data_IF_655503893681
#
_entry.id   IF_655503893681
#
_cell.length_a   1.000
_cell.length_b   1.000
_cell.length_c   1.000
_cell.angle_alpha   90.00
_cell.angle_beta   90.00
_cell.angle_gamma   90.00
#
_symmetry.space_group_name_H-M   'P 1'
#
loop_
_entity.id
_entity.type
_entity.pdbx_description
1 polymer ?
#
# COMPACT_ATOMS: atom_id res chain seq x y z
N UNK A 1 25.05 2.27 -8.52
CA UNK A 1 26.03 2.67 -6.93
C UNK A 1 26.08 3.94 -7.30
N UNK A 2 24.75 4.96 -6.81
CA UNK A 2 24.99 6.52 -6.38
C UNK A 2 25.24 6.69 -5.55
N UNK A 3 25.76 5.59 -4.02
CA UNK A 3 26.29 5.67 -2.80
C UNK A 3 28.14 5.94 -2.72
N UNK A 4 28.86 5.80 -3.78
CA UNK A 4 29.58 5.65 -3.18
C UNK A 4 30.63 7.12 -2.77
N UNK A 5 30.07 8.16 -2.70
CA UNK A 5 30.78 9.45 -2.23
C UNK A 5 30.37 9.53 -0.70
N UNK A 6 29.09 8.97 -0.40
CA UNK A 6 29.08 8.54 0.88
C UNK A 6 29.50 7.41 1.99
N UNK A 7 30.76 6.85 1.34
CA UNK A 7 31.39 5.62 1.57
C UNK A 7 32.54 5.94 2.99
N UNK A 8 32.65 7.06 3.08
CA UNK A 8 33.41 7.81 4.03
C UNK A 8 32.40 8.13 5.19
N UNK A 9 31.07 8.08 5.30
CA UNK A 9 30.23 8.67 6.50
C UNK A 9 29.09 7.76 6.96
N UNK A 10 29.18 6.14 6.02
CA UNK A 10 27.92 5.62 6.48
C UNK A 10 28.75 3.69 6.32
N UNK A 11 28.70 3.41 7.56
CA UNK A 11 29.02 1.63 7.52
C UNK A 11 27.99 1.15 5.85
N UNK A 12 28.77 -0.17 5.60
CA UNK A 12 28.22 -0.47 4.45
C UNK A 12 28.36 -2.49 4.81
N UNK A 13 27.05 -3.47 4.98
CA UNK A 13 27.13 -4.16 4.50
C UNK A 13 27.31 -4.78 3.42
N UNK A 14 27.64 -6.01 3.24
CA UNK A 14 28.37 -6.63 1.95
C UNK A 14 26.94 -6.28 0.46
N UNK A 15 27.25 -6.27 -0.48
CA UNK A 15 26.32 -6.11 -1.54
C UNK A 15 25.56 -7.59 -1.25
N UNK A 16 23.95 -7.81 -1.60
CA UNK A 16 23.87 -8.73 -1.29
C UNK A 16 23.56 -9.70 -2.67
N UNK A 17 23.81 -10.69 -2.87
CA UNK A 17 24.08 -11.44 -3.86
C UNK A 17 22.75 -12.54 -3.92
N UNK A 18 21.96 -12.65 -3.37
CA UNK A 18 21.15 -13.23 -3.14
C UNK A 18 19.89 -12.95 -2.03
N UNK A 19 18.79 -13.28 -1.91
CA UNK A 19 17.65 -12.77 -1.38
C UNK A 19 17.98 -13.35 0.35
N UNK A 20 18.65 -14.93 0.41
CA UNK A 20 18.71 -15.23 1.79
C UNK A 20 19.68 -14.39 1.95
N UNK A 21 20.98 -13.82 1.75
CA UNK A 21 21.74 -13.47 2.13
C UNK A 21 21.13 -11.72 2.51
N UNK A 22 20.17 -11.23 1.83
CA UNK A 22 19.77 -9.67 2.30
C UNK A 22 18.93 -10.22 3.52
N UNK A 23 18.45 -11.40 3.81
CA UNK A 23 17.38 -11.25 4.49
C UNK A 23 17.95 -11.84 6.12
N UNK A 24 19.44 -12.48 5.76
CA UNK A 24 20.44 -12.87 6.86
C UNK A 24 21.23 -11.51 7.40
N UNK A 25 21.33 -10.38 6.37
CA UNK A 25 21.75 -8.75 6.93
C UNK A 25 20.88 -8.41 7.34
N UNK A 26 19.33 -8.45 7.71
CA UNK A 26 18.08 -8.08 8.64
C UNK A 26 18.23 -8.65 9.71
N UNK A 27 18.18 -9.91 10.07
CA UNK A 27 18.32 -10.46 10.69
C UNK A 27 19.83 -10.02 11.52
N UNK A 28 20.65 -9.98 11.21
CA UNK A 28 22.33 -9.66 12.18
C UNK A 28 21.85 -8.01 12.72
N UNK A 29 20.96 -7.66 11.62
CA UNK A 29 20.84 -5.90 12.20
C UNK A 29 19.73 -6.03 13.52
N UNK A 30 18.76 -7.50 13.33
CA UNK A 30 18.04 -7.50 14.10
C UNK A 30 18.47 -7.80 15.80
N UNK A 31 19.46 -8.22 15.46
CA UNK A 31 20.27 -8.92 16.39
C UNK A 31 21.22 -7.85 17.12
N UNK A 32 21.66 -7.27 16.65
CA UNK A 32 22.51 -6.06 17.27
C UNK A 32 21.81 -4.95 16.92
N UNK A 33 20.67 -4.24 17.49
CA UNK A 33 19.98 -3.19 17.26
C UNK A 33 20.72 -1.89 17.69
N UNK A 34 22.28 -2.08 18.11
CA UNK A 34 22.80 -0.58 18.69
C UNK A 34 24.22 -0.43 17.25
N UNK A 35 23.45 -1.25 16.18
CA UNK A 35 25.03 -1.55 15.08
C UNK A 35 24.72 -0.20 14.29
N UNK A 36 23.06 0.15 13.99
CA UNK A 36 22.87 1.21 13.20
C UNK A 36 21.50 1.78 13.78
N UNK A 37 21.05 3.05 13.85
CA UNK A 37 20.06 3.92 14.28
C UNK A 37 18.89 4.62 13.15
N UNK A 38 19.76 4.09 11.61
CA UNK A 38 18.79 3.65 10.07
C UNK A 38 19.41 3.01 9.47
N UNK A 39 18.44 2.03 8.73
CA UNK A 39 18.98 1.26 7.91
C UNK A 39 18.44 1.68 6.26
N UNK A 40 19.62 1.81 5.31
CA UNK A 40 19.26 1.99 4.00
C UNK A 40 19.24 1.03 3.09
N UNK A 41 17.88 0.55 2.70
CA UNK A 41 17.75 -0.26 1.43
C UNK A 41 17.94 0.30 -0.27
N UNK A 42 19.10 0.24 -1.12
CA UNK A 42 19.29 0.70 -2.39
C UNK A 42 19.50 -0.16 -3.47
N UNK A 43 18.45 -0.42 -3.75
CA UNK A 43 17.21 -0.18 -3.95
C UNK A 43 15.97 -2.01 -3.54
N UNK A 44 14.89 -1.31 -3.53
CA UNK A 44 13.72 -2.06 -3.36
C UNK A 44 13.61 -3.16 -4.38
N UNK A 45 13.68 -2.17 -5.69
CA UNK A 45 13.47 -2.91 -7.34
C UNK A 45 14.49 -3.66 -7.40
N UNK A 46 15.80 -4.01 -6.90
CA UNK A 46 17.08 -4.77 -6.65
C UNK A 46 16.71 -5.51 -6.35
N UNK A 47 15.92 -5.16 -4.75
CA UNK A 47 15.98 -6.74 -3.97
C UNK A 47 14.33 -7.32 -4.09
N UNK A 48 13.54 -6.73 -5.09
CA UNK A 48 12.35 -7.58 -5.76
C UNK A 48 13.24 -8.60 -6.80
N UNK A 49 14.30 -8.23 -7.19
CA UNK A 49 14.57 -9.33 -8.61
C UNK A 49 15.20 -10.31 -7.72
N UNK A 50 16.10 -10.01 -6.59
CA UNK A 50 16.50 -11.21 -5.73
C UNK A 50 15.48 -12.20 -5.23
N UNK A 51 14.53 -11.29 -4.86
CA UNK A 51 13.44 -12.36 -4.15
C UNK A 51 12.74 -13.17 -5.71
N UNK A 52 12.58 -12.59 -6.97
CA UNK A 52 12.46 -13.08 -8.12
C UNK A 52 12.91 -13.99 -8.70
N UNK A 53 14.21 -14.37 -8.52
CA UNK A 53 15.38 -15.44 -8.19
C UNK A 53 15.18 -15.87 -7.17
N UNK A 54 14.65 -16.01 -6.34
CA UNK A 54 14.77 -17.07 -4.93
C UNK A 54 13.51 -18.10 -5.09
N UNK A 55 12.56 -17.15 -5.52
CA UNK A 55 11.08 -17.99 -5.95
C UNK A 55 11.07 -18.49 -6.94
N UNK A 56 12.02 -18.14 -7.98
CA UNK A 56 12.02 -19.65 -9.28
C UNK A 56 12.66 -20.30 -8.80
N UNK A 57 14.07 -20.25 -8.70
CA UNK A 57 15.25 -21.05 -7.56
C UNK A 57 14.34 -22.45 -7.01
N UNK A 58 13.48 -21.69 -6.11
CA UNK A 58 12.80 -22.94 -4.95
C UNK A 58 11.90 -23.86 -5.58
N UNK A 59 11.21 -23.57 -6.65
CA UNK A 59 10.31 -23.90 -7.43
C UNK A 59 10.99 -24.75 -8.51
N UNK A 60 11.89 -24.55 -8.81
CA UNK A 60 12.63 -25.27 -10.02
C UNK A 60 12.41 -24.45 -11.40
N UNK A 61 11.86 -23.37 -11.21
CA UNK A 61 11.19 -22.31 -12.93
C UNK A 61 12.83 -21.68 -13.12
N UNK A 62 12.80 -21.57 -14.37
CA UNK A 62 14.01 -20.80 -15.20
C UNK A 62 13.49 -19.23 -15.00
N UNK A 63 12.23 -19.15 -15.10
CA UNK A 63 11.58 -17.35 -14.63
C UNK A 63 10.54 -17.45 -14.45
N UNK A 64 10.18 -16.23 -13.80
CA UNK A 64 8.91 -15.69 -13.33
C UNK A 64 7.56 -15.98 -14.20
N UNK A 65 7.67 -16.42 -15.51
CA UNK A 65 6.77 -16.68 -16.34
C UNK A 65 6.77 -18.17 -16.72
N UNK A 66 7.23 -18.79 -15.99
CA UNK A 66 7.08 -20.42 -16.21
C UNK A 66 6.06 -20.96 -14.94
N UNK A 67 5.72 -20.05 -14.09
CA UNK A 67 4.72 -20.58 -13.45
C UNK A 67 3.09 -20.03 -13.81
N UNK A 68 2.56 -21.22 -13.64
CA UNK A 68 1.26 -20.87 -14.41
C UNK A 68 0.22 -20.05 -13.92
N UNK A 69 -0.79 -19.30 -14.74
CA UNK A 69 -1.55 -18.07 -13.82
C UNK A 69 -0.85 -16.92 -13.17
N UNK A 70 0.32 -16.96 -13.53
CA UNK A 70 0.50 -15.98 -12.78
C UNK A 70 1.15 -16.08 -11.06
N UNK A 71 1.04 -17.62 -10.50
CA UNK A 71 0.87 -17.88 -9.14
C UNK A 71 2.40 -17.38 -8.94
N UNK A 72 3.68 -17.18 -9.64
CA UNK A 72 5.07 -16.91 -9.64
C UNK A 72 5.17 -15.74 -8.83
N UNK A 73 3.88 -14.71 -9.32
CA UNK A 73 3.84 -13.02 -9.13
C UNK A 73 3.14 -12.87 -7.46
N UNK A 74 2.17 -13.71 -7.05
CA UNK A 74 1.74 -14.38 -5.95
C UNK A 74 2.35 -14.65 -5.18
N UNK A 75 3.92 -15.43 -5.30
CA UNK A 75 4.79 -15.94 -4.15
C UNK A 75 5.92 -14.78 -4.30
N UNK A 76 6.29 -14.02 -4.86
CA UNK A 76 7.07 -12.80 -5.63
C UNK A 76 6.30 -11.93 -4.08
N UNK A 77 5.17 -11.92 -4.17
CA UNK A 77 4.38 -10.62 -3.29
C UNK A 77 4.46 -11.18 -1.53
N UNK A 78 4.21 -12.89 -2.00
CA UNK A 78 4.36 -13.12 -0.19
C UNK A 78 5.65 -12.99 0.55
N UNK A 79 6.62 -13.20 -0.59
CA UNK A 79 8.36 -13.20 0.02
C UNK A 79 8.62 -11.54 0.07
N UNK A 80 8.42 -10.15 -0.44
CA UNK A 80 7.70 -9.13 -0.48
C UNK A 80 7.79 -8.58 0.75
N UNK A 81 5.88 -9.19 1.19
CA UNK A 81 5.36 -9.44 2.67
C UNK A 81 6.31 -9.83 3.61
N UNK A 82 6.81 -11.25 3.82
CA UNK A 82 7.83 -11.38 5.17
C UNK A 82 9.32 -10.66 4.78
N UNK A 83 9.45 -10.22 3.89
CA UNK A 83 10.71 -9.16 3.92
C UNK A 83 10.00 -7.82 4.93
N UNK A 84 8.97 -6.99 3.99
CA UNK A 84 8.56 -5.94 5.13
C UNK A 84 8.44 -6.20 6.54
N UNK A 85 7.90 -7.17 6.81
CA UNK A 85 7.13 -7.11 8.05
C UNK A 85 8.81 -7.76 9.27
N UNK A 86 10.00 -7.85 8.30
CA UNK A 86 11.21 -8.23 9.07
C UNK A 86 11.64 -6.86 9.31
N UNK A 87 11.36 -5.91 8.25
CA UNK A 87 11.75 -4.33 8.45
C UNK A 87 10.96 -3.70 9.53
N UNK A 88 9.62 -4.26 9.47
CA UNK A 88 8.87 -3.49 10.71
C UNK A 88 9.14 -4.08 12.09
N UNK A 89 9.51 -5.54 12.30
CA UNK A 89 10.60 -5.86 13.61
C UNK A 89 11.61 -4.56 13.77
N UNK A 90 12.63 -4.05 12.60
CA UNK A 90 13.84 -2.92 12.88
C UNK A 90 13.13 -1.52 13.40
N UNK A 91 12.22 -1.46 13.21
CA UNK A 91 11.21 -0.16 13.29
C UNK A 91 11.17 -0.17 15.08
N UNK A 92 10.11 -1.43 15.00
CA UNK A 92 9.97 -1.57 16.67
C UNK A 92 10.93 -1.71 17.58
N UNK A 93 12.37 -2.27 16.63
CA UNK A 93 13.77 -2.02 18.24
C UNK A 93 14.14 -0.44 17.80
N UNK A 94 13.82 0.45 17.23
CA UNK A 94 13.71 1.91 17.15
C UNK A 94 14.68 2.15 16.07
N UNK A 95 14.58 1.02 15.19
CA UNK A 95 15.91 1.71 13.65
C UNK A 95 15.13 2.12 12.84
N UNK A 96 15.16 3.35 11.78
CA UNK A 96 14.55 4.12 10.91
C UNK A 96 14.92 2.86 9.68
N UNK A 97 14.02 2.91 8.85
CA UNK A 97 14.06 1.65 7.61
C UNK A 97 13.38 2.97 6.49
N UNK A 98 15.14 2.80 5.63
CA UNK A 98 14.78 3.56 4.34
C UNK A 98 14.98 2.85 3.03
N UNK A 99 13.80 2.85 2.37
CA UNK A 99 13.63 1.75 0.85
C UNK A 99 14.18 2.98 0.02
N UNK A 100 15.03 3.12 -0.93
CA UNK A 100 15.23 3.90 -2.17
C UNK A 100 14.55 2.66 -3.33
N UNK A 101 13.82 3.89 -3.84
CA UNK A 101 13.36 3.10 -5.46
C UNK A 101 13.49 4.08 -6.70
N UNK A 102 13.74 3.28 -7.73
CA UNK A 102 13.77 3.81 -9.07
C UNK A 102 12.04 3.81 -9.43
N UNK A 103 11.92 4.86 -10.25
CA UNK A 103 10.95 5.35 -10.63
C UNK A 103 10.51 5.29 -12.37
N UNK A 104 9.24 4.60 -12.91
CA UNK A 104 9.00 4.54 -14.20
C UNK A 104 7.97 4.90 -14.42
N UNK A 105 7.75 5.66 -15.92
CA UNK A 105 6.86 6.33 -16.56
C UNK A 105 5.38 5.34 -16.64
N UNK A 106 4.79 4.97 -16.08
CA UNK A 106 2.85 4.26 -16.64
C UNK A 106 1.77 5.16 -17.31
N UNK A 107 1.27 4.90 -18.34
CA UNK A 107 0.22 4.99 -18.74
C UNK A 107 -0.88 4.94 -17.87
N UNK A 108 -1.65 5.89 -17.78
CA UNK A 108 -2.67 5.44 -16.72
C UNK A 108 -4.02 5.73 -17.45
N UNK A 109 -5.04 5.60 -17.21
CA UNK A 109 -6.61 5.40 -17.34
C UNK A 109 -7.23 5.97 -15.86
N UNK A 110 -7.96 6.83 -15.80
CA UNK A 110 -8.99 6.81 -15.02
C UNK A 110 -10.53 6.04 -15.33
N UNK A 111 -11.59 5.57 -14.25
CA UNK A 111 -12.29 5.46 -14.67
C UNK A 111 -13.71 6.67 -15.39
N UNK A 112 -13.36 7.50 -14.56
CA UNK A 112 -13.62 8.70 -14.63
C UNK A 112 -13.65 9.73 -15.55
N UNK A 113 -12.55 9.56 -15.81
CA UNK A 113 -11.98 10.96 -16.95
C UNK A 113 -11.72 10.37 -18.40
N UNK A 114 -12.42 11.20 -19.57
CA UNK A 114 -11.86 10.69 -20.69
C UNK A 114 -10.04 10.96 -20.99
N UNK A 115 -9.37 10.32 -21.24
CA UNK A 115 -8.33 9.88 -21.77
C UNK A 115 -7.33 9.47 -20.91
N UNK A 116 -6.24 8.85 -20.91
CA UNK A 116 -4.79 8.72 -20.08
C UNK A 116 -3.82 9.46 -20.07
N UNK A 117 -3.02 9.56 -19.29
CA UNK A 117 -1.77 10.02 -18.74
C UNK A 117 -0.39 9.72 -18.43
N UNK A 118 0.29 10.03 -18.74
CA UNK A 118 1.62 9.26 -18.02
C UNK A 118 1.55 9.76 -16.35
N UNK A 119 2.17 9.04 -15.68
CA UNK A 119 2.50 8.76 -14.34
C UNK A 119 3.57 7.83 -14.07
N UNK A 120 4.54 8.86 -13.37
CA UNK A 120 5.23 8.26 -12.51
C UNK A 120 5.06 6.98 -11.54
N UNK A 121 5.48 5.89 -11.29
CA UNK A 121 5.16 4.93 -10.28
C UNK A 121 6.44 4.33 -9.90
N UNK A 122 6.61 3.74 -8.83
CA UNK A 122 7.59 2.67 -8.23
C UNK A 122 7.83 1.50 -9.48
N UNK A 123 9.26 1.42 -9.82
CA UNK A 123 9.46 0.58 -10.60
C UNK A 123 9.48 -1.24 -10.26
N UNK A 124 8.58 -1.39 -9.28
CA UNK A 124 7.97 -2.46 -9.08
C UNK A 124 7.09 -3.24 -9.78
N UNK A 125 6.87 -4.22 -9.78
CA UNK A 125 5.87 -5.39 -10.25
C UNK A 125 4.96 -4.95 -11.46
N UNK A 126 5.53 -5.78 -12.75
CA UNK A 126 5.15 -4.70 -13.70
C UNK A 126 3.61 -5.73 -14.56
N UNK A 127 2.86 -6.04 -13.80
CA UNK A 127 2.01 -7.14 -14.16
C UNK A 127 1.17 -6.92 -12.96
N UNK A 128 -0.32 -6.83 -13.15
CA UNK A 128 -1.99 -6.71 -12.32
C UNK A 128 -1.39 -7.58 -10.94
N UNK A 129 -1.00 -8.87 -11.55
CA UNK A 129 -0.58 -9.97 -10.30
C UNK A 129 0.23 -9.88 -9.80
N UNK A 130 0.87 -8.68 -9.35
CA UNK A 130 2.57 -8.41 -9.08
C UNK A 130 2.36 -7.85 -7.73
N UNK A 131 1.27 -6.78 -7.52
CA UNK A 131 0.48 -5.54 -6.40
C UNK A 131 2.47 -5.84 -5.58
N UNK A 132 3.46 -6.00 -5.40
CA UNK A 132 4.32 -5.54 -4.84
C UNK A 132 5.02 -3.92 -4.79
N UNK A 133 4.43 -2.99 -5.71
CA UNK A 133 4.49 -1.30 -5.66
C UNK A 133 3.62 -1.07 -4.74
N UNK A 134 1.94 -1.64 -4.68
CA UNK A 134 1.29 -0.78 -3.93
C UNK A 134 1.22 -1.52 -2.49
N UNK A 135 1.66 -2.65 -1.95
CA UNK A 135 2.20 -3.30 -1.19
C UNK A 135 3.52 -2.52 -0.69
N UNK A 136 4.32 -2.01 -0.64
CA UNK A 136 5.47 -1.51 -0.55
C UNK A 136 4.48 0.30 0.24
N UNK A 137 4.19 0.75 -0.55
CA UNK A 137 3.43 1.92 -0.72
C UNK A 137 2.78 2.39 0.28
N UNK A 138 1.42 0.82 0.73
CA UNK A 138 0.56 0.43 2.18
C UNK A 138 1.58 0.45 3.40
N UNK A 139 2.61 0.04 3.37
CA UNK A 139 3.73 -0.26 4.34
C UNK A 139 4.46 0.84 4.78
N UNK A 140 5.05 1.64 3.92
CA UNK A 140 5.81 2.58 4.25
C UNK A 140 4.90 4.28 4.70
N UNK A 141 5.26 4.82 6.02
CA UNK A 141 4.46 5.69 6.63
C UNK A 141 4.99 7.33 5.64
N UNK A 142 5.93 7.40 4.89
CA UNK A 142 6.51 7.89 3.94
C UNK A 142 6.79 7.42 2.70
N UNK A 143 5.67 8.05 1.46
CA UNK A 143 6.62 7.96 -0.06
C UNK A 143 6.84 9.34 -0.67
N UNK A 144 7.98 9.16 -0.78
CA UNK A 144 8.87 10.77 -1.17
C UNK A 144 8.96 11.04 -3.12
N UNK A 145 8.39 12.04 -3.79
CA UNK A 145 8.76 11.33 -5.10
C UNK A 145 9.50 12.78 -5.40
N UNK A 146 10.99 12.28 -5.49
CA UNK A 146 12.47 12.73 -5.81
C UNK A 146 12.42 13.06 -7.14
N UNK A 147 12.33 14.43 -7.54
CA UNK A 147 12.80 14.46 -8.95
C UNK A 147 13.52 16.34 -8.95
N UNK A 148 13.57 16.56 -10.41
CA UNK A 148 13.66 17.79 -11.10
C UNK A 148 12.77 18.72 -11.06
N UNK A 149 12.81 19.75 -10.37
CA UNK A 149 12.16 20.72 -10.84
C UNK A 149 12.18 21.67 -12.51
N UNK A 150 11.24 21.15 -13.22
CA UNK A 150 11.48 21.07 -14.78
C UNK A 150 10.48 22.41 -14.79
N UNK A 151 11.63 23.49 -15.20
CA UNK A 151 10.86 25.12 -16.00
C UNK A 151 11.49 25.14 -17.40
N UNK A 152 9.80 24.38 -17.63
CA UNK A 152 9.50 25.10 -19.25
C UNK A 152 9.41 26.35 -19.65
N UNK A 153 10.54 26.78 -20.25
CA UNK A 153 10.86 27.96 -21.09
C UNK A 153 10.29 28.28 -22.76
N UNK A 154 9.05 29.04 -22.38
CA UNK A 154 9.07 28.89 -24.38
C UNK A 154 9.69 30.60 -24.69
N UNK A 155 10.14 30.05 -25.82
CA UNK A 155 10.29 31.57 -26.52
C UNK A 155 9.79 31.34 -27.05
N UNK A 156 8.83 33.03 -27.02
CA UNK A 156 7.84 33.57 -28.03
C UNK A 156 8.13 33.87 -29.12
N UNK A 157 9.09 33.94 -29.56
CA UNK A 157 9.91 33.99 -31.16
C UNK A 157 10.33 32.88 -31.75
N UNK A 158 10.25 32.18 -31.13
CA UNK A 158 10.41 30.53 -31.82
C UNK A 158 9.82 29.68 -31.79
N UNK A 159 8.59 29.97 -30.78
CA UNK A 159 7.67 28.56 -30.44
C UNK A 159 8.38 27.10 -29.72
N UNK A 160 9.67 27.82 -29.61
CA UNK A 160 10.42 26.31 -29.28
C UNK A 160 10.21 26.55 -27.55
N UNK A 161 10.09 25.12 -27.14
CA UNK A 161 9.83 24.96 -25.54
C UNK A 161 11.19 24.44 -25.28
N UNK A 162 12.10 24.91 -24.00
CA UNK A 162 13.44 24.34 -23.95
C UNK A 162 13.22 24.09 -22.16
N UNK A 163 13.53 22.63 -21.96
CA UNK A 163 13.30 22.21 -20.40
C UNK A 163 14.81 23.12 -19.82
N UNK A 164 14.61 23.37 -18.66
CA UNK A 164 15.90 24.31 -18.55
C UNK A 164 15.54 23.75 -16.63
N UNK A 165 16.96 22.73 -16.48
CA UNK A 165 16.97 22.29 -15.27
C UNK A 165 16.89 23.64 -13.99
N UNK A 166 15.77 22.56 -13.11
CA UNK A 166 15.45 22.90 -11.96
C UNK A 166 16.06 22.81 -10.80
N UNK A 167 15.74 22.94 -9.44
CA UNK A 167 16.25 22.91 -7.93
C UNK A 167 15.48 21.30 -8.11
N UNK A 168 16.64 20.16 -7.65
CA UNK A 168 15.86 19.09 -6.99
C UNK A 168 15.28 18.94 -5.65
N UNK A 169 13.99 18.06 -6.18
CA UNK A 169 12.81 18.39 -5.28
C UNK A 169 12.11 17.49 -4.61
N UNK A 170 11.63 17.44 -3.40
CA UNK A 170 10.92 16.12 -2.95
C UNK A 170 9.28 16.34 -3.01
N UNK A 171 8.13 15.60 -3.39
CA UNK A 171 7.02 15.55 -3.50
C UNK A 171 6.50 15.02 -2.04
N UNK A 172 5.78 15.39 -1.49
CA UNK A 172 5.59 14.61 -0.38
C UNK A 172 3.48 14.23 -0.17
N UNK A 173 3.09 14.77 -1.13
CA UNK A 173 1.42 14.39 -1.43
C UNK A 173 1.32 14.14 -3.07
N UNK A 174 0.43 13.11 -2.82
CA UNK A 174 -0.25 12.43 -3.88
C UNK A 174 -0.31 14.05 -5.24
N UNK A 175 -0.31 13.70 -6.60
CA UNK A 175 -0.75 14.35 -7.83
C UNK A 175 -0.73 13.34 -8.60
N UNK A 176 -2.04 13.42 -9.65
CA UNK A 176 -1.76 12.53 -10.89
C UNK A 176 -0.92 12.28 -11.80
N UNK A 177 0.36 12.86 -11.60
CA UNK A 177 1.62 12.91 -12.80
C UNK A 177 2.52 12.27 -11.63
N UNK A 178 2.26 11.51 -10.52
CA UNK A 178 3.39 10.70 -9.42
C UNK A 178 2.63 10.43 -8.22
N UNK A 179 2.99 9.51 -7.59
CA UNK A 179 2.43 8.73 -6.38
C UNK A 179 3.82 9.22 -4.96
N UNK A 180 2.70 9.97 -4.33
CA UNK A 180 3.69 10.16 -2.93
C UNK A 180 2.77 9.89 -1.90
N UNK A 181 3.15 9.84 -0.45
CA UNK A 181 2.24 9.70 0.50
C UNK A 181 3.06 10.11 2.06
N UNK A 182 2.04 10.95 2.74
CA UNK A 182 2.61 11.61 3.97
C UNK A 182 1.98 11.59 5.31
N UNK A 183 1.81 11.15 6.24
CA UNK A 183 1.63 10.69 7.55
C UNK A 183 2.12 11.93 8.72
N UNK A 184 3.14 13.23 8.11
CA UNK A 184 3.95 13.68 8.78
C UNK A 184 3.17 15.29 8.75
N UNK A 185 2.57 15.38 7.86
CA UNK A 185 1.78 16.69 7.73
C UNK A 185 2.90 17.87 7.20
N UNK A 186 3.83 17.09 6.18
CA UNK A 186 4.82 18.10 5.77
C UNK A 186 3.83 18.85 4.39
N UNK A 187 4.98 19.66 4.54
CA UNK A 187 4.41 20.79 2.91
C UNK A 187 4.61 19.76 1.82
N UNK A 188 3.75 20.66 1.05
CA UNK A 188 3.47 19.53 -0.52
C UNK A 188 4.90 19.71 -1.35
N UNK A 189 5.84 20.54 -1.28
CA UNK A 189 6.83 20.60 -1.78
C UNK A 189 8.01 20.60 -0.62
N UNK A 190 9.19 19.99 -0.78
CA UNK A 190 9.95 20.71 -0.36
C UNK A 190 11.33 20.55 -0.91
N UNK A 191 12.91 21.03 -0.70
CA UNK A 191 14.10 21.00 -1.69
C UNK A 191 14.65 19.43 -0.74
N UNK A 192 14.86 18.88 -1.84
CA UNK A 192 15.95 17.32 -1.64
C UNK A 192 16.99 17.64 -0.46
N UNK A 193 16.51 17.88 0.52
CA UNK A 193 17.84 17.88 1.07
C UNK A 193 17.21 17.69 2.82
N UNK A 194 17.82 16.81 3.59
CA UNK A 194 17.43 16.26 5.25
C UNK A 194 16.83 17.62 6.00
N UNK A 195 17.40 18.28 6.07
CA UNK A 195 16.74 19.32 7.02
C UNK A 195 14.84 19.93 6.92
N UNK A 196 14.65 19.63 5.60
CA UNK A 196 13.15 18.85 5.43
C UNK A 196 12.58 18.46 6.39
N UNK A 197 12.87 17.05 6.17
CA UNK A 197 12.56 16.14 7.52
C UNK A 197 12.82 15.43 8.43
N UNK A 198 13.83 16.14 8.93
CA UNK A 198 14.69 16.10 9.99
C UNK A 198 14.15 15.82 11.69
N UNK A 199 13.32 16.76 11.39
CA UNK A 199 12.15 16.93 12.85
C UNK A 199 11.53 15.45 12.89
N UNK A 200 11.28 14.87 11.91
CA UNK A 200 10.52 13.43 12.15
C UNK A 200 11.01 12.52 12.95
N UNK A 201 12.62 12.52 12.02
CA UNK A 201 13.16 11.43 12.90
C UNK A 201 14.37 11.87 13.92
N UNK A 202 14.43 13.13 15.04
CA UNK A 202 14.97 13.11 15.79
C UNK A 202 14.19 14.13 17.26
N UNK A 203 13.35 12.48 16.82
CA UNK A 203 12.00 13.05 18.64
C UNK A 203 13.13 12.05 19.05
N UNK A 204 13.71 13.43 19.81
CA UNK A 204 14.15 12.63 21.35
C UNK A 204 13.44 12.26 21.79
N UNK A 205 13.08 11.61 22.88
CA UNK A 205 11.87 11.34 24.12
C UNK A 205 11.60 12.65 24.55
N UNK A 206 10.56 13.30 24.13
CA UNK A 206 10.02 14.06 25.20
C UNK A 206 9.67 13.45 26.34
N UNK A 207 10.02 12.96 27.20
CA UNK A 207 10.05 12.94 28.64
C UNK A 207 8.63 13.61 29.03
N UNK A 208 7.55 12.96 28.49
CA UNK A 208 6.06 13.29 29.28
C UNK A 208 6.28 14.00 30.64
N UNK A 209 6.80 15.27 30.91
CA UNK A 209 6.71 15.97 32.17
C UNK A 209 5.48 15.77 32.68
N UNK A 210 5.32 15.63 33.36
CA UNK A 210 4.34 14.90 34.61
C UNK A 210 3.12 16.31 34.15
N UNK A 211 2.23 16.35 33.26
CA UNK A 211 1.34 17.69 33.21
C UNK A 211 0.82 17.96 34.54
N UNK A 212 0.74 19.03 35.33
CA UNK A 212 0.08 19.08 36.67
C UNK A 212 -1.34 19.05 36.25
N UNK A 213 -2.07 18.70 37.66
CA UNK A 213 -3.57 18.13 37.41
C UNK A 213 -4.03 19.91 37.32
N UNK A 214 -4.65 19.76 36.11
CA UNK A 214 -5.34 21.36 36.04
C UNK A 214 -6.31 21.29 37.08
N UNK A 215 -6.76 21.83 37.98
CA UNK A 215 -8.04 21.84 39.09
C UNK A 215 -9.44 21.99 38.45
N UNK A 216 -9.92 21.24 38.25
CA UNK A 216 -11.33 21.22 37.26
C UNK A 216 -12.46 21.88 38.52
N UNK A 217 -13.28 22.97 38.00
CA UNK A 217 -14.12 23.44 38.77
C UNK A 217 -15.12 22.61 39.40
N UNK A 218 -15.26 22.42 40.19
CA UNK A 218 -16.71 22.02 41.28
C UNK A 218 -17.47 22.28 40.93
N UNK A 219 -18.16 21.69 40.44
CA UNK A 219 -19.92 21.84 39.67
C UNK A 219 -20.53 21.07 41.25
N UNK A 220 -21.47 21.69 41.91
CA UNK A 220 -22.33 21.08 42.78
C UNK A 220 -23.36 19.82 42.20
N UNK A 221 -23.35 18.85 42.47
CA UNK A 221 -24.38 17.82 41.77
C UNK A 221 -26.02 18.34 42.13
N UNK A 222 -27.02 18.16 41.19
CA UNK A 222 -28.43 18.41 41.59
C UNK A 222 -28.56 16.94 42.22
N UNK A 223 -29.86 16.44 42.89
CA UNK A 223 -30.17 15.77 43.72
C UNK A 223 -31.14 14.56 42.66
N UNK A 224 -30.88 13.25 43.04
CA UNK A 224 -31.44 12.05 42.20
C UNK A 224 -32.67 12.04 42.41
N UNK A 225 -33.51 11.31 41.07
CA UNK A 225 -34.50 10.78 40.75
C UNK A 225 -34.27 9.50 40.48
N UNK A 226 -35.14 8.55 40.99
CA UNK A 226 -35.09 6.93 41.18
C UNK A 226 -34.91 6.01 39.86
N UNK A 227 -33.86 5.19 39.46
CA UNK A 227 -33.55 3.88 38.80
C UNK A 227 -34.47 2.76 38.93
N UNK A 228 -35.06 2.27 37.50
CA UNK A 228 -35.30 1.09 37.90
C UNK A 228 -34.35 -0.04 37.26
N UNK A 229 -33.50 -1.05 38.21
CA UNK A 229 -33.12 -1.62 38.28
C UNK A 229 -33.25 -2.66 36.96
N UNK A 230 -32.44 -2.91 35.76
CA UNK A 230 -32.27 -3.68 35.29
C UNK A 230 -30.53 -4.53 35.42
N UNK A 231 -31.00 -6.03 35.92
CA UNK A 231 -30.06 -7.25 35.78
C UNK A 231 -28.84 -6.79 34.66
N UNK A 232 -27.26 -7.12 35.60
CA UNK A 232 -26.34 -7.03 34.85
C UNK A 232 -26.05 -8.70 34.19
N UNK A 233 -26.02 -9.07 32.87
CA UNK A 233 -25.91 -10.17 32.44
C UNK A 233 -23.71 -9.80 31.88
N UNK A 234 -22.95 -10.21 32.61
CA UNK A 234 -21.75 -10.57 32.05
C UNK A 234 -21.46 -10.62 30.05
N UNK A 235 -21.39 -9.44 29.71
CA UNK A 235 -20.39 -9.46 28.09
C UNK A 235 -19.51 -10.30 28.13
N UNK A 236 -19.83 -11.80 27.37
CA UNK A 236 -19.25 -12.65 25.78
C UNK A 236 -18.38 -12.11 25.23
N UNK A 237 -17.12 -12.34 24.85
CA UNK A 237 -16.51 -11.51 23.72
C UNK A 237 -16.77 -12.42 22.11
N UNK A 238 -17.67 -11.53 21.20
CA UNK A 238 -18.05 -12.36 19.98
C UNK A 238 -17.04 -13.03 19.18
N UNK A 239 -17.14 -14.46 19.17
CA UNK A 239 -16.16 -15.04 18.67
C UNK A 239 -16.89 -14.81 16.81
N UNK A 240 -15.70 -14.81 15.80
CA UNK A 240 -16.91 -14.65 14.60
C UNK A 240 -17.36 -16.00 14.72
N UNK A 241 -18.83 -15.86 14.07
CA UNK A 241 -19.47 -16.54 13.67
C UNK A 241 -19.81 -16.53 12.25
N UNK A 242 -19.30 -17.90 11.75
CA UNK A 242 -19.43 -18.09 10.32
C UNK A 242 -21.13 -17.56 9.56
N UNK A 243 -21.24 -17.19 8.58
CA UNK A 243 -22.73 -16.79 8.65
C UNK A 243 -23.84 -18.22 8.36
N UNK A 244 -25.13 -18.19 8.72
CA UNK A 244 -25.84 -19.79 8.82
C UNK A 244 -25.80 -19.68 7.31
N UNK A 245 -26.50 -21.04 6.60
CA UNK A 245 -26.99 -21.19 5.21
C UNK A 245 -28.39 -20.80 5.37
N UNK A 246 -28.38 -19.12 4.09
CA UNK A 246 -29.08 -18.94 4.08
C UNK A 246 -30.42 -19.99 3.52
N UNK A 247 -31.82 -19.90 4.21
CA UNK A 247 -32.80 -20.91 3.37
C UNK A 247 -33.07 -20.44 2.11
N UNK A 248 -32.76 -21.75 1.20
CA UNK A 248 -33.00 -21.09 -0.61
C UNK A 248 -34.36 -20.46 -0.49
N UNK A 249 -35.13 -19.66 -0.99
CA UNK A 249 -36.20 -19.37 -1.13
C UNK A 249 -36.46 -20.36 -2.56
N UNK A 250 -37.80 -20.03 -3.11
CA UNK A 250 -37.77 -21.02 -4.39
C UNK A 250 -37.33 -20.37 -5.85
N UNK A 251 -36.52 -21.05 -5.97
CA UNK A 251 -35.80 -20.54 -7.85
C UNK A 251 -36.63 -19.75 -8.71
N UNK A 252 -36.46 -18.67 -8.70
CA UNK A 252 -37.19 -17.38 -9.53
C UNK A 252 -36.26 -17.28 -11.14
N UNK A 253 -36.43 -17.56 -12.31
CA UNK A 253 -35.83 -17.35 -13.06
C UNK A 253 -34.90 -15.90 -13.38
N UNK A 254 -34.09 -15.40 -13.67
CA UNK A 254 -33.51 -14.10 -13.67
C UNK A 254 -33.75 -13.19 -15.21
N UNK A 255 -34.22 -12.01 -14.97
CA UNK A 255 -35.11 -11.09 -15.39
C UNK A 255 -34.40 -11.49 -17.07
N UNK A 256 -35.05 -10.89 -17.98
CA UNK A 256 -34.71 -11.18 -19.17
C UNK A 256 -33.63 -9.77 -19.76
N UNK A 257 -33.96 -8.92 -19.18
CA UNK A 257 -32.91 -7.52 -19.62
C UNK A 257 -31.15 -7.52 -18.57
N UNK A 258 -31.08 -8.98 -18.49
CA UNK A 258 -29.77 -9.44 -17.46
C UNK A 258 -29.05 -9.98 -18.24
N UNK A 259 -27.69 -9.28 -18.61
CA UNK A 259 -26.87 -9.66 -19.66
C UNK A 259 -26.13 -11.10 -19.74
N UNK A 260 -27.27 -11.53 -21.30
CA UNK A 260 -27.30 -13.19 -21.34
C UNK A 260 -26.28 -13.96 -21.25
N UNK A 261 -25.03 -13.62 -20.93
CA UNK A 261 -23.98 -14.72 -20.52
C UNK A 261 -23.90 -14.69 -19.25
N UNK A 262 -24.29 -13.49 -18.33
CA UNK A 262 -24.60 -13.51 -16.38
C UNK A 262 -26.10 -14.38 -16.27
N UNK A 263 -26.92 -14.29 -17.23
CA UNK A 263 -28.13 -14.76 -17.39
C UNK A 263 -27.92 -16.34 -17.15
N UNK A 264 -27.14 -16.92 -18.99
CA UNK A 264 -27.22 -18.38 -18.97
C UNK A 264 -26.35 -19.24 -17.34
N UNK A 265 -25.23 -18.38 -17.05
CA UNK A 265 -24.79 -18.80 -15.75
C UNK A 265 -25.40 -19.30 -14.79
N UNK A 266 -26.25 -17.70 -14.28
CA UNK A 266 -27.67 -18.04 -13.36
C UNK A 266 -28.19 -18.98 -13.05
N UNK A 267 -29.06 -19.48 -14.72
CA UNK A 267 -29.73 -20.74 -14.96
C UNK A 267 -29.09 -21.79 -14.76
N UNK A 268 -27.62 -22.18 -15.05
CA UNK A 268 -27.28 -23.27 -15.11
C UNK A 268 -27.10 -23.73 -13.70
N UNK A 269 -26.25 -22.65 -13.00
CA UNK A 269 -26.27 -23.05 -11.29
C UNK A 269 -27.71 -22.75 -10.46
N UNK A 270 -28.41 -22.37 -11.33
CA UNK A 270 -29.93 -21.77 -10.28
C UNK A 270 -30.19 -20.79 -8.99
N UNK A 271 -28.97 -20.04 -9.51
CA UNK A 271 -28.56 -18.80 -8.47
C UNK A 271 -29.62 -17.52 -9.18
N UNK A 272 -30.43 -17.23 -7.70
CA UNK A 272 -31.67 -15.93 -8.17
C UNK A 272 -30.84 -14.70 -7.75
N UNK A 273 -31.72 -13.74 -8.16
CA UNK A 273 -30.94 -12.58 -8.81
C UNK A 273 -30.50 -11.98 -6.86
N UNK A 274 -31.19 -12.05 -5.75
CA UNK A 274 -30.73 -11.77 -4.93
C UNK A 274 -29.59 -12.70 -4.28
N UNK A 275 -29.63 -13.81 -4.44
CA UNK A 275 -27.76 -14.76 -4.07
C UNK A 275 -27.24 -13.71 -4.67
N UNK A 276 -27.53 -13.27 -6.44
CA UNK A 276 -25.87 -13.24 -6.52
C UNK A 276 -25.80 -11.26 -6.40
N UNK A 277 -26.69 -10.52 -6.32
CA UNK A 277 -26.71 -9.03 -5.46
C UNK A 277 -25.92 -9.61 -3.79
N UNK A 278 -26.37 -10.48 -3.26
CA UNK A 278 -25.69 -10.82 -1.77
C UNK A 278 -24.51 -11.22 -1.90
N UNK A 279 -23.94 -12.01 -2.58
CA UNK A 279 -22.83 -12.48 -2.84
C UNK A 279 -21.90 -11.12 -3.46
N UNK A 280 -22.01 -10.44 -4.74
CA UNK A 280 -21.53 -9.06 -5.07
C UNK A 280 -21.26 -8.62 -3.78
N UNK A 281 -22.22 -8.04 -2.88
CA UNK A 281 -22.05 -7.38 -1.99
C UNK A 281 -20.89 -7.80 -1.11
N UNK A 282 -21.05 -8.86 -0.57
CA UNK A 282 -20.10 -9.27 0.27
C UNK A 282 -18.91 -9.53 0.19
N UNK A 283 -18.50 -9.55 -1.23
CA UNK A 283 -17.14 -9.28 -1.60
C UNK A 283 -16.87 -7.57 -1.93
N UNK A 284 -17.90 -6.50 -1.62
CA UNK A 284 -17.42 -5.29 -1.83
C UNK A 284 -17.79 -4.86 -2.92
N UNK A 285 -18.03 -5.60 -4.32
CA UNK A 285 -18.28 -4.46 -5.25
C UNK A 285 -19.32 -4.10 -5.75
N UNK A 286 -20.85 -4.10 -5.07
CA UNK A 286 -21.46 -3.47 -6.02
C UNK A 286 -22.10 -3.70 -4.41
N UNK A 287 -23.34 -2.11 -3.86
CA UNK A 287 -24.08 -2.08 -3.11
C UNK A 287 -24.98 -3.35 -3.06
N UNK A 288 -25.36 -3.57 -1.64
CA UNK A 288 -26.42 -4.89 -1.99
C UNK A 288 -27.52 -4.32 -2.84
N UNK A 289 -27.95 -3.26 -2.83
CA UNK A 289 -29.30 -2.49 -3.02
C UNK A 289 -28.96 -2.29 -5.10
N UNK A 290 -27.73 -2.25 -5.61
CA UNK A 290 -27.82 -2.22 -7.01
C UNK A 290 -28.04 -3.28 -7.79
N UNK A 291 -29.48 -2.93 -8.93
CA UNK A 291 -29.62 -3.84 -9.64
C UNK A 291 -28.62 -4.54 -10.71
N UNK A 292 -28.80 -5.70 -11.11
CA UNK A 292 -27.58 -6.52 -11.70
C UNK A 292 -27.91 -5.98 -13.31
N UNK A 293 -28.50 -5.46 -13.71
CA UNK A 293 -28.53 -4.28 -15.15
C UNK A 293 -27.54 -3.23 -15.18
N UNK A 294 -27.31 -2.95 -13.67
CA UNK A 294 -26.10 -1.73 -14.12
C UNK A 294 -24.89 -2.43 -13.15
N UNK A 295 -24.85 -3.49 -13.54
CA UNK A 295 -23.14 -4.05 -13.66
C UNK A 295 -22.35 -3.86 -14.64
N UNK A 296 -21.01 -3.50 -14.43
CA UNK A 296 -20.46 -3.29 -16.02
C UNK A 296 -19.74 -4.51 -16.55
N UNK A 297 -20.01 -4.39 -18.07
CA UNK A 297 -19.57 -5.23 -18.54
C UNK A 297 -18.61 -5.94 -18.50
N UNK A 298 -17.39 -5.34 -17.93
CA UNK A 298 -16.16 -6.12 -17.65
C UNK A 298 -15.88 -6.52 -16.26
N UNK A 299 -17.16 -6.29 -15.64
CA UNK A 299 -17.15 -7.11 -14.22
C UNK A 299 -17.83 -8.45 -14.72
N UNK A 300 -18.61 -8.03 -15.68
CA UNK A 300 -19.68 -9.43 -15.57
C UNK A 300 -18.80 -10.51 -16.66
N UNK A 301 -17.96 -9.79 -17.43
CA UNK A 301 -17.06 -10.81 -18.14
C UNK A 301 -15.95 -11.10 -17.44
N UNK A 302 -15.83 -10.77 -16.04
CA UNK A 302 -14.69 -11.47 -15.18
C UNK A 302 -15.34 -12.45 -14.11
N UNK A 303 -16.49 -12.52 -13.85
CA UNK A 303 -16.95 -12.88 -12.96
C UNK A 303 -17.03 -14.69 -13.35
#
# INVERSE_FOLDING_TARGET
DGCEPMLQEAERLDKPSSWTMLMNEIAFIKANPDSCKTLVIDTIDWAESLAVESVCAQHGKKGIEDFGWGNGYTYVREEIGRFLNSLSELIDLGINVVLTAHAQIKNFTQPDEMGSYDRYELKLGKKTSSQTAPLVKEWADMVLFCNYETIVMTDEKSKKSKAQGGQRVMYTQHHPAWDAKNRHNLPNKLPLDYAGIAHIFNVQQVQAEPVPPTAQPEMEPPAPEPVPQQEVVPAETPVAENPAPVERGEYQEPAPFIDPALRDLMIANQVTEQELQQAVASKGYYPIETPISMYDKSFIDGA
#
